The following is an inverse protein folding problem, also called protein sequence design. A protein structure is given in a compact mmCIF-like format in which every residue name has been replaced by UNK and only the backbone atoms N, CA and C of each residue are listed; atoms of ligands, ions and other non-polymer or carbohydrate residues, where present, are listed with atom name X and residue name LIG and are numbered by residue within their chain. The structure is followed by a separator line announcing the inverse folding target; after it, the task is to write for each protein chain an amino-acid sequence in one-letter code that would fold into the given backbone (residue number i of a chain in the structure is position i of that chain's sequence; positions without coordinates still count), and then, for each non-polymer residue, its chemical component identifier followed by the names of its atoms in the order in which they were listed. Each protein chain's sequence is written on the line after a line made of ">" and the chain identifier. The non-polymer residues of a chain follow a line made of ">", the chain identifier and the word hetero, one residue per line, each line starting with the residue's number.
data_IF_758586294124
#
_entry.id   IF_758586294124
#
_cell.length_a   1.000
_cell.length_b   1.000
_cell.length_c   1.000
_cell.angle_alpha   90.00
_cell.angle_beta   90.00
_cell.angle_gamma   90.00
#
_symmetry.space_group_name_H-M   'P 1'
#
loop_
_entity.id
_entity.type
_entity.pdbx_description
1 polymer ?
#
# COMPACT_ATOMS: atom_id res chain seq x y z
N UNK A 1 -34.73 10.48 22.11
CA UNK A 1 -34.37 11.53 22.62
C UNK A 1 -33.80 12.64 23.06
N UNK A 2 -33.72 13.56 22.71
CA UNK A 2 -32.44 14.73 23.02
C UNK A 2 -31.32 14.28 23.78
N UNK A 3 -31.88 13.79 24.94
CA UNK A 3 -30.86 13.05 25.70
C UNK A 3 -30.18 11.93 25.55
N UNK A 4 -30.73 11.20 24.64
CA UNK A 4 -29.95 10.27 24.11
C UNK A 4 -28.64 10.53 23.13
N UNK A 5 -29.40 11.31 22.37
CA UNK A 5 -28.36 11.90 20.55
C UNK A 5 -27.34 12.35 21.71
N UNK A 6 -27.89 13.52 23.03
CA UNK A 6 -26.66 14.28 23.60
C UNK A 6 -25.88 12.76 24.47
N UNK A 7 -25.91 12.05 24.72
CA UNK A 7 -25.45 10.98 25.63
C UNK A 7 -24.67 10.53 24.22
N UNK A 8 -24.88 10.01 23.46
CA UNK A 8 -24.31 9.31 22.13
C UNK A 8 -23.13 10.37 21.20
N UNK A 9 -23.42 11.58 21.06
CA UNK A 9 -22.65 12.96 20.91
C UNK A 9 -21.19 12.74 21.58
N UNK A 10 -21.46 12.80 22.84
CA UNK A 10 -20.87 13.03 24.39
C UNK A 10 -19.68 11.78 24.56
N UNK A 11 -20.12 10.71 24.16
CA UNK A 11 -19.40 9.63 23.75
C UNK A 11 -18.55 9.44 22.79
N UNK A 12 -19.02 9.58 21.98
CA UNK A 12 -18.30 10.03 20.53
C UNK A 12 -17.28 10.51 20.46
N UNK A 13 -17.47 12.03 21.08
CA UNK A 13 -16.23 13.17 21.33
C UNK A 13 -15.29 12.25 22.29
N UNK A 14 -15.59 11.95 23.26
CA UNK A 14 -14.99 11.27 24.31
C UNK A 14 -13.81 10.34 23.29
N UNK A 15 -14.61 9.32 22.87
CA UNK A 15 -13.57 8.54 22.37
C UNK A 15 -12.72 9.27 21.22
N UNK A 16 -12.94 9.89 20.04
CA UNK A 16 -12.41 10.83 19.42
C UNK A 16 -11.16 11.87 20.09
N UNK A 17 -11.31 11.89 21.13
CA UNK A 17 -10.37 12.60 21.85
C UNK A 17 -9.23 11.68 22.39
N UNK A 18 -9.70 10.49 22.65
CA UNK A 18 -8.71 9.33 23.14
C UNK A 18 -7.81 9.47 21.71
N UNK A 19 -8.30 9.39 21.05
CA UNK A 19 -7.53 8.88 19.22
C UNK A 19 -6.63 10.39 19.71
N UNK A 20 -6.98 11.65 19.39
CA UNK A 20 -5.92 12.74 19.23
C UNK A 20 -4.90 12.80 20.13
N UNK A 21 -5.30 12.43 21.47
CA UNK A 21 -4.26 12.38 22.48
C UNK A 21 -3.02 11.21 21.93
N UNK A 22 -3.46 10.36 21.59
CA UNK A 22 -2.61 9.18 21.22
C UNK A 22 -1.93 9.37 20.24
N UNK A 23 -2.71 10.45 19.63
CA UNK A 23 -1.61 10.68 17.95
C UNK A 23 -0.74 11.69 18.10
N UNK A 24 -1.33 13.13 19.40
CA UNK A 24 -0.21 13.43 19.73
C UNK A 24 0.61 13.08 20.42
N UNK A 25 0.34 12.56 21.64
CA UNK A 25 1.47 11.84 22.47
C UNK A 25 2.71 11.16 21.49
N UNK A 26 2.34 10.01 20.61
CA UNK A 26 3.03 9.87 19.58
C UNK A 26 4.28 9.69 19.08
N UNK A 27 3.06 11.11 18.18
CA UNK A 27 4.04 12.15 17.26
C UNK A 27 5.42 12.74 18.23
N UNK A 28 4.98 13.19 19.46
CA UNK A 28 5.93 14.41 20.00
C UNK A 28 7.22 12.75 20.37
N UNK A 29 6.83 11.57 21.38
CA UNK A 29 7.57 10.25 21.34
C UNK A 29 8.49 10.56 20.16
N UNK A 30 8.04 9.93 18.62
CA UNK A 30 8.79 9.69 17.15
C UNK A 30 9.60 10.86 16.88
N UNK A 31 9.09 12.29 17.23
CA UNK A 31 9.58 13.55 16.59
C UNK A 31 11.22 13.29 17.41
N UNK A 32 10.53 13.40 18.99
CA UNK A 32 12.09 13.42 19.83
C UNK A 32 13.34 12.39 19.49
N UNK A 33 12.29 11.17 19.09
CA UNK A 33 13.64 10.05 19.28
C UNK A 33 14.51 9.99 17.81
N UNK A 34 13.12 10.46 16.70
CA UNK A 34 14.30 10.56 15.28
C UNK A 34 14.90 11.51 14.99
N UNK A 35 14.79 12.82 15.94
CA UNK A 35 15.81 13.91 15.74
C UNK A 35 17.37 13.28 16.52
N UNK A 36 17.17 12.88 17.47
CA UNK A 36 18.21 11.80 18.41
C UNK A 36 18.80 10.86 17.64
N UNK A 37 18.02 10.17 16.45
CA UNK A 37 18.61 9.14 15.71
C UNK A 37 19.95 8.97 15.17
N UNK A 38 20.86 7.89 15.32
CA UNK A 38 22.27 7.76 15.38
C UNK A 38 22.40 6.84 13.72
N UNK A 39 23.25 6.78 13.15
CA UNK A 39 23.70 5.27 12.42
C UNK A 39 23.27 4.39 12.95
N UNK A 40 22.72 3.19 12.89
CA UNK A 40 22.73 1.62 13.34
C UNK A 40 23.72 0.97 13.50
N UNK A 41 25.02 1.50 12.69
CA UNK A 41 25.86 0.44 12.68
C UNK A 41 27.30 1.16 13.30
N UNK A 42 28.67 0.76 13.48
CA UNK A 42 29.72 1.49 14.14
C UNK A 42 30.12 2.31 12.89
N UNK A 43 30.57 1.58 11.66
CA UNK A 43 30.93 2.51 10.49
C UNK A 43 30.54 2.34 9.42
N UNK A 44 30.25 3.38 8.60
CA UNK A 44 29.51 3.69 7.18
C UNK A 44 30.32 2.64 6.27
N UNK A 45 29.59 1.45 5.51
CA UNK A 45 30.25 0.94 4.05
C UNK A 45 30.62 2.64 2.80
N UNK A 46 31.45 2.20 2.43
CA UNK A 46 31.91 2.82 1.47
C UNK A 46 31.07 3.32 0.55
N UNK A 47 30.70 4.56 0.20
CA UNK A 47 29.27 5.50 -0.47
C UNK A 47 28.45 5.35 0.57
N UNK A 48 28.13 5.11 1.55
CA UNK A 48 26.86 4.94 2.31
C UNK A 48 26.93 6.36 2.89
N UNK A 49 27.71 7.06 3.18
CA UNK A 49 27.74 7.76 4.16
C UNK A 49 27.29 9.01 3.01
N UNK A 50 28.12 9.09 2.16
CA UNK A 50 27.53 10.37 0.78
C UNK A 50 25.91 10.43 0.11
N UNK A 51 25.62 8.88 -0.39
CA UNK A 51 24.12 8.39 -0.40
C UNK A 51 23.31 8.97 1.04
N UNK A 52 23.54 8.77 2.24
CA UNK A 52 23.13 9.20 3.27
C UNK A 52 22.45 10.71 3.38
N UNK A 53 23.50 11.53 3.17
CA UNK A 53 23.94 12.82 3.00
C UNK A 53 22.59 13.45 1.85
N UNK A 54 23.34 12.80 0.90
CA UNK A 54 22.25 13.10 -0.48
C UNK A 54 20.29 12.83 -0.25
N UNK A 55 20.39 11.38 0.47
CA UNK A 55 19.38 11.56 0.52
C UNK A 55 18.21 12.43 1.51
N UNK A 56 19.49 12.87 2.51
CA UNK A 56 18.49 13.97 3.54
C UNK A 56 18.39 15.30 2.88
N UNK A 57 19.42 15.81 2.21
CA UNK A 57 19.44 17.10 1.41
C UNK A 57 18.37 16.90 0.72
N UNK A 58 17.83 16.02 -0.49
CA UNK A 58 17.12 15.58 -1.07
C UNK A 58 15.56 15.89 -0.73
N UNK A 59 15.20 15.32 0.63
CA UNK A 59 14.19 15.18 1.53
C UNK A 59 14.09 16.63 2.10
N UNK A 60 14.72 16.77 2.42
CA UNK A 60 14.75 18.43 3.46
C UNK A 60 14.47 19.28 2.19
N UNK A 61 14.96 19.46 0.66
CA UNK A 61 14.29 20.52 0.05
C UNK A 61 13.30 20.01 -0.97
N UNK A 62 12.33 18.73 -0.77
CA UNK A 62 11.75 18.19 -1.32
C UNK A 62 12.01 17.98 -2.72
N UNK A 63 13.00 17.63 -3.15
CA UNK A 63 13.94 16.88 -4.34
C UNK A 63 13.61 15.60 -4.94
N UNK A 64 14.46 15.58 -6.05
CA UNK A 64 13.98 13.98 -6.44
C UNK A 64 15.30 14.00 -6.79
N UNK A 65 15.89 12.69 -6.26
CA UNK A 65 17.01 11.81 -6.13
C UNK A 65 16.93 10.28 -7.19
N UNK A 66 17.80 10.35 -8.32
CA UNK A 66 17.80 8.61 -8.73
C UNK A 66 19.44 8.78 -8.18
N UNK A 67 19.66 7.37 -7.73
CA UNK A 67 20.84 6.72 -7.34
C UNK A 67 20.95 6.06 -7.96
N UNK A 68 21.95 5.14 -8.63
CA UNK A 68 22.71 3.80 -9.03
C UNK A 68 23.98 3.10 -8.19
N UNK A 69 23.64 2.39 -7.45
CA UNK A 69 24.46 1.68 -6.01
C UNK A 69 24.40 0.22 -6.36
N UNK A 70 25.45 -0.49 -6.63
CA UNK A 70 25.45 -1.91 -6.15
C UNK A 70 24.87 -2.52 -5.19
N UNK A 71 24.19 -3.97 -5.31
CA UNK A 71 23.68 -4.67 -4.63
C UNK A 71 24.56 -5.01 -3.17
N UNK A 72 24.04 -5.20 -2.08
CA UNK A 72 25.04 -5.19 -1.12
C UNK A 72 25.74 -3.84 -0.30
N UNK A 73 25.52 -2.72 -1.27
CA UNK A 73 26.37 -1.39 -0.51
C UNK A 73 25.91 -1.34 0.66
N UNK A 74 24.23 -1.52 0.83
CA UNK A 74 23.66 -0.82 2.12
C UNK A 74 22.16 -0.22 1.83
N UNK A 75 21.84 0.20 0.58
CA UNK A 75 20.94 1.43 0.12
C UNK A 75 19.92 1.42 1.12
N UNK A 76 19.36 0.72 1.47
CA UNK A 76 18.13 0.73 2.46
C UNK A 76 18.15 1.25 3.91
N UNK A 77 19.38 0.81 4.39
CA UNK A 77 19.78 1.68 5.69
C UNK A 77 19.93 2.84 5.74
N UNK A 78 20.56 2.83 4.11
CA UNK A 78 21.34 4.69 3.65
C UNK A 78 20.41 5.25 3.39
N UNK A 79 18.92 4.95 2.90
CA UNK A 79 17.89 6.07 2.81
C UNK A 79 16.86 5.84 3.73
N UNK A 80 16.40 4.43 4.27
CA UNK A 80 15.53 5.01 5.80
C UNK A 80 16.55 5.88 6.73
N UNK A 81 17.63 5.37 7.05
CA UNK A 81 18.28 6.39 8.43
C UNK A 81 17.82 8.07 8.10
N UNK A 82 17.68 8.57 6.61
CA UNK A 82 17.63 9.77 7.01
C UNK A 82 16.86 10.69 6.65
N UNK A 83 15.91 9.35 5.84
CA UNK A 83 14.70 10.00 5.85
C UNK A 83 13.72 10.05 7.04
N UNK A 84 14.21 8.79 8.25
CA UNK A 84 13.04 8.82 9.85
C UNK A 84 14.07 10.14 9.88
N UNK A 85 15.21 11.01 9.94
CA UNK A 85 15.71 11.99 10.68
C UNK A 85 15.19 13.25 10.33
N UNK A 86 14.99 12.74 8.69
CA UNK A 86 14.60 14.49 8.27
C UNK A 86 12.95 14.32 8.55
N UNK A 87 12.40 13.11 8.79
CA UNK A 87 10.72 13.18 9.79
C UNK A 87 10.73 13.62 10.91
N UNK A 88 11.71 13.37 11.98
CA UNK A 88 11.59 13.92 13.09
C UNK A 88 11.95 15.19 13.28
N UNK A 89 12.23 16.33 12.34
CA UNK A 89 12.23 17.16 11.94
C UNK A 89 11.48 17.80 11.15
N UNK A 90 10.40 17.27 11.24
CA UNK A 90 9.03 17.62 10.73
C UNK A 90 8.92 18.00 9.04
N UNK A 91 9.89 17.47 8.54
CA UNK A 91 9.77 17.56 6.86
C UNK A 91 9.10 16.41 6.09
N UNK A 92 8.17 15.54 6.59
CA UNK A 92 6.90 14.81 6.31
C UNK A 92 6.49 14.02 7.70
N UNK A 93 5.36 13.98 7.24
CA UNK A 93 4.15 13.39 8.49
C UNK A 93 4.45 11.36 7.84
N UNK A 94 4.97 11.09 7.04
CA UNK A 94 4.67 9.93 6.54
C UNK A 94 5.72 9.18 5.46
N UNK A 95 6.32 7.73 5.45
CA UNK A 95 7.50 7.83 4.94
C UNK A 95 6.66 6.48 4.22
N UNK A 96 6.59 5.92 2.91
CA UNK A 96 6.01 5.14 1.94
C UNK A 96 7.47 4.23 1.63
N UNK A 97 8.08 3.35 1.73
CA UNK A 97 8.96 2.51 1.51
C UNK A 97 8.44 1.31 0.40
N UNK A 98 8.89 1.49 -1.29
CA UNK A 98 8.28 0.86 -2.19
C UNK A 98 9.42 -0.42 -3.12
N UNK A 99 8.65 -1.19 -3.12
CA UNK A 99 9.42 -2.28 -3.80
C UNK A 99 8.30 -3.48 -4.52
N UNK A 100 9.08 -3.74 -5.25
CA UNK A 100 8.77 -5.16 -6.08
C UNK A 100 8.82 -6.64 -5.54
N UNK A 101 9.60 -6.38 -4.53
CA UNK A 101 9.48 -8.43 -4.00
C UNK A 101 9.64 -8.41 -2.59
N UNK A 102 9.05 -9.43 -2.83
CA UNK A 102 8.65 -9.99 -1.05
C UNK A 102 9.83 -9.84 -0.05
N UNK A 103 11.17 -10.22 -0.90
CA UNK A 103 12.72 -10.15 -0.11
C UNK A 103 13.18 -8.47 0.41
N UNK A 104 12.79 -7.89 -0.37
CA UNK A 104 13.24 -6.62 -0.19
C UNK A 104 12.71 -5.35 0.83
N UNK A 105 11.06 -6.30 0.59
CA UNK A 105 10.17 -5.55 1.85
C UNK A 105 10.92 -6.61 3.37
N UNK A 106 11.53 -7.83 3.41
CA UNK A 106 12.33 -7.97 4.33
C UNK A 106 13.23 -7.31 4.55
N UNK A 107 13.96 -6.88 4.52
CA UNK A 107 15.10 -6.24 4.31
C UNK A 107 14.99 -4.47 4.66
N UNK A 108 13.62 -3.73 4.13
CA UNK A 108 13.26 -2.64 5.05
C UNK A 108 12.83 -3.04 6.40
N UNK A 109 12.13 -3.79 6.79
CA UNK A 109 11.65 -4.44 8.05
C UNK A 109 12.98 -4.66 9.03
N UNK A 110 14.02 -5.29 8.41
CA UNK A 110 15.48 -5.25 9.39
C UNK A 110 15.76 -4.19 8.97
N UNK A 111 16.06 -3.63 8.76
CA UNK A 111 16.03 -1.91 8.58
C UNK A 111 15.98 -0.93 9.68
N UNK A 112 14.45 -1.14 9.52
CA UNK A 112 13.30 -0.51 10.89
C UNK A 112 13.56 -1.44 11.91
N UNK A 113 13.99 -2.48 12.05
CA UNK A 113 14.03 -2.88 13.38
C UNK A 113 15.47 -2.67 13.86
N UNK A 114 16.35 -2.70 13.15
CA UNK A 114 17.77 -2.04 13.49
C UNK A 114 17.84 -0.36 14.50
N UNK A 115 17.16 0.17 13.49
CA UNK A 115 17.04 1.46 13.82
C UNK A 115 15.84 1.97 15.02
N UNK A 116 15.16 1.01 15.30
CA UNK A 116 14.43 1.09 16.48
C UNK A 116 15.34 0.58 17.38
N UNK A 117 15.99 -0.31 17.41
CA UNK A 117 17.07 -0.93 18.59
C UNK A 117 17.84 0.14 19.31
N UNK A 118 18.53 1.19 18.14
CA UNK A 118 19.17 1.93 18.08
C UNK A 118 18.57 3.35 18.47
N UNK A 119 17.02 3.26 19.38
CA UNK A 119 16.41 3.97 19.85
C UNK A 119 15.42 5.07 18.78
N UNK A 120 15.14 4.41 17.94
CA UNK A 120 14.24 5.14 16.44
C UNK A 120 12.40 4.69 16.97
N UNK A 121 11.81 5.15 17.90
CA UNK A 121 10.48 5.13 18.11
C UNK A 121 9.90 5.25 16.72
N UNK A 122 9.24 4.47 15.91
CA UNK A 122 8.36 4.33 14.50
C UNK A 122 7.66 3.33 14.44
N UNK A 123 6.35 3.89 14.44
CA UNK A 123 5.09 2.59 13.82
C UNK A 123 5.82 2.53 12.53
N UNK A 124 5.44 1.05 11.75
CA UNK A 124 6.08 0.83 10.91
C UNK A 124 4.67 -0.23 10.36
N UNK A 125 3.86 -0.38 9.30
CA UNK A 125 3.51 -1.62 8.71
C UNK A 125 3.97 -1.86 7.46
N UNK A 126 3.92 -3.51 6.86
CA UNK A 126 4.22 -3.64 6.18
C UNK A 126 3.10 -4.53 5.15
N UNK A 127 2.26 -3.88 4.47
CA UNK A 127 0.86 -3.82 3.53
C UNK A 127 1.13 -5.43 2.18
N UNK A 128 0.70 -6.53 2.62
CA UNK A 128 0.53 -7.63 1.95
C UNK A 128 -0.77 -7.58 1.01
N UNK A 129 -0.73 -8.22 -0.10
CA UNK A 129 -1.45 -8.14 -1.14
C UNK A 129 -2.80 -9.03 -0.40
N UNK A 130 -4.15 -8.80 -0.50
CA UNK A 130 -5.24 -9.71 -0.49
C UNK A 130 -5.08 -11.19 -0.47
N UNK A 131 -4.67 -11.38 -1.91
CA UNK A 131 -4.83 -12.47 -1.96
C UNK A 131 -3.54 -13.86 -1.05
N UNK A 132 -2.38 -12.97 -0.45
CA UNK A 132 -1.65 -13.49 -0.02
C UNK A 132 -1.51 -13.80 1.38
N UNK A 133 -2.70 -12.68 1.97
CA UNK A 133 -2.85 -12.32 3.56
C UNK A 133 -4.49 -12.91 4.18
N UNK A 134 -5.48 -13.57 3.07
CA UNK A 134 -7.12 -14.02 3.55
C UNK A 134 -6.50 -15.15 3.93
N UNK A 135 -7.37 -14.82 5.02
CA UNK A 135 -7.33 -16.65 5.90
C UNK A 135 -8.57 -17.61 5.44
N UNK A 136 -9.44 -17.14 4.19
CA UNK A 136 -9.81 -17.65 3.39
C UNK A 136 -9.19 -18.43 1.94
N UNK A 137 -9.57 -19.43 1.51
CA UNK A 137 -9.28 -20.50 0.42
C UNK A 137 -9.81 -19.73 -0.52
N UNK A 138 -10.99 -19.58 -0.45
CA UNK A 138 -12.19 -19.06 -1.36
C UNK A 138 -12.41 -17.70 -0.72
N UNK A 139 -12.28 -16.38 -1.43
CA UNK A 139 -12.54 -15.39 -1.64
C UNK A 139 -13.67 -15.06 -1.93
N UNK A 140 -14.67 -15.07 -0.44
CA UNK A 140 -16.33 -14.46 -0.86
C UNK A 140 -16.34 -13.01 0.44
N UNK A 141 -16.27 -11.86 0.17
CA UNK A 141 -16.00 -10.75 0.93
C UNK A 141 -17.30 -10.40 1.43
N UNK A 142 -18.69 -10.90 1.38
CA UNK A 142 -19.33 -10.45 1.66
C UNK A 142 -20.15 -10.95 3.57
N UNK A 143 -20.48 -9.97 4.26
CA UNK A 143 -20.50 -10.87 6.01
C UNK A 143 -22.02 -12.02 5.95
N UNK A 144 -22.44 -12.35 4.62
CA UNK A 144 -22.94 -13.81 5.00
C UNK A 144 -21.78 -14.76 4.66
N UNK A 145 -20.73 -14.53 4.17
CA UNK A 145 -20.02 -15.98 3.94
C UNK A 145 -18.67 -15.89 4.62
N UNK A 146 -17.97 -14.42 5.04
CA UNK A 146 -16.50 -13.98 5.35
C UNK A 146 -16.93 -13.59 7.01
N UNK A 147 -16.82 -14.50 8.25
CA UNK A 147 -16.70 -14.10 9.87
C UNK A 147 -15.59 -13.10 9.76
N UNK A 148 -14.81 -12.92 9.35
CA UNK A 148 -13.33 -12.02 8.86
C UNK A 148 -14.52 -10.18 8.38
N UNK A 149 -15.03 -10.58 7.84
CA UNK A 149 -16.20 -8.91 7.02
C UNK A 149 -17.32 -9.27 7.84
N UNK A 150 -18.32 -9.90 8.17
CA UNK A 150 -19.16 -9.66 9.42
C UNK A 150 -19.31 -9.09 11.02
N UNK A 151 -19.48 -7.70 10.74
CA UNK A 151 -19.10 -6.96 12.23
C UNK A 151 -17.84 -6.63 12.31
N UNK A 152 -17.25 -6.28 10.83
CA UNK A 152 -15.68 -5.52 11.00
C UNK A 152 -15.86 -4.41 11.87
N UNK A 153 -16.50 -3.15 11.42
CA UNK A 153 -16.56 -2.11 12.16
C UNK A 153 -17.07 -1.86 13.20
N UNK A 154 -17.60 -3.05 13.40
CA UNK A 154 -18.21 -3.04 15.57
C UNK A 154 -17.09 -3.11 16.46
N UNK A 155 -15.85 -4.02 15.41
CA UNK A 155 -14.51 -4.69 16.37
C UNK A 155 -12.97 -3.98 16.22
N UNK A 156 -13.04 -3.02 14.70
CA UNK A 156 -11.60 -2.21 14.36
C UNK A 156 -11.47 -1.21 15.39
N UNK A 157 -11.82 -0.94 15.80
CA UNK A 157 -11.54 0.50 16.98
C UNK A 157 -10.47 -0.11 17.93
N UNK A 158 -11.08 -1.50 18.86
CA UNK A 158 -10.75 -2.15 19.66
C UNK A 158 -9.45 -3.33 19.28
N UNK A 159 -9.30 -3.77 18.27
CA UNK A 159 -8.23 -4.22 17.26
C UNK A 159 -7.14 -3.19 17.13
N UNK A 160 -7.92 -1.95 16.54
CA UNK A 160 -6.55 -0.91 16.15
C UNK A 160 -6.09 -0.21 17.98
N UNK A 161 -6.90 -0.39 18.80
CA UNK A 161 -6.02 0.39 20.31
C UNK A 161 -5.21 -0.56 20.93
N UNK A 162 -5.78 -2.08 20.97
CA UNK A 162 -5.09 -2.99 21.25
C UNK A 162 -3.21 -3.18 20.42
N UNK A 163 -3.18 -3.27 18.98
CA UNK A 163 -2.32 -3.17 17.91
C UNK A 163 -1.25 -2.01 18.29
N UNK A 164 -1.96 -1.18 18.59
CA UNK A 164 -1.24 0.54 18.28
C UNK A 164 -0.56 0.49 19.71
N UNK A 165 -1.14 0.40 20.87
CA UNK A 165 -0.42 0.19 21.96
C UNK A 165 0.77 -0.67 22.49
N UNK A 166 1.13 -1.81 21.64
CA UNK A 166 1.51 -2.98 21.56
C UNK A 166 2.43 -3.20 21.33
N UNK A 167 2.51 -2.97 19.74
CA UNK A 167 3.22 -2.77 18.43
C UNK A 167 3.93 -1.79 18.18
N UNK A 168 4.85 -1.35 17.12
CA UNK A 168 6.18 -0.58 16.47
C UNK A 168 6.55 -1.39 15.07
N UNK A 169 6.40 -2.02 14.87
CA UNK A 169 7.24 -3.04 14.00
C UNK A 169 5.79 -3.79 13.84
N UNK A 170 4.97 -3.64 12.41
CA UNK A 170 3.64 -4.18 12.17
C UNK A 170 3.60 -4.68 11.14
N UNK A 171 4.79 -6.33 11.30
CA UNK A 171 4.76 -7.30 10.15
C UNK A 171 3.47 -8.19 9.76
N UNK A 172 3.65 -8.64 8.54
CA UNK A 172 2.49 -9.68 8.17
C UNK A 172 2.05 -10.43 9.23
N UNK A 173 3.08 -11.04 10.13
CA UNK A 173 2.71 -11.97 11.61
C UNK A 173 2.02 -11.35 12.34
N UNK A 174 2.10 -10.07 12.36
CA UNK A 174 1.50 -9.22 13.36
C UNK A 174 0.19 -9.03 13.20
N UNK A 175 0.07 -8.63 12.01
CA UNK A 175 -1.39 -8.27 11.25
C UNK A 175 -2.38 -9.24 11.69
N UNK A 176 -1.64 -10.97 10.71
CA UNK A 176 -2.43 -11.93 11.30
C UNK A 176 -3.08 -12.25 12.92
N UNK A 177 -1.74 -12.21 13.65
CA UNK A 177 -2.17 -12.76 14.84
C UNK A 177 -3.12 -11.27 15.50
N UNK A 178 -3.49 -10.57 15.52
CA UNK A 178 -3.79 -9.27 15.92
C UNK A 178 -5.41 -9.53 15.18
N UNK A 179 -5.49 -9.94 13.73
CA UNK A 179 -6.70 -10.22 12.96
C UNK A 179 -7.42 -11.28 13.63
N UNK A 180 -6.75 -12.47 13.99
CA UNK A 180 -7.63 -13.67 14.45
C UNK A 180 -7.81 -12.95 15.91
N UNK A 181 -7.20 -12.60 16.59
CA UNK A 181 -7.72 -12.53 18.38
C UNK A 181 -8.56 -11.31 18.14
N UNK A 182 -9.27 -10.51 17.31
CA UNK A 182 -9.93 -9.30 17.08
C UNK A 182 -11.47 -9.92 16.23
N UNK A 183 -11.35 -11.38 15.42
CA UNK A 183 -11.54 -11.59 14.36
C UNK A 183 -12.14 -10.62 13.34
N UNK A 184 -10.90 -9.63 12.50
CA UNK A 184 -10.66 -9.21 12.00
C UNK A 184 -10.40 -9.44 10.36
N UNK A 185 -10.75 -8.96 9.02
CA UNK A 185 -10.36 -9.39 7.82
C UNK A 185 -8.86 -8.26 7.83
N UNK A 186 -7.97 -9.33 8.10
CA UNK A 186 -6.29 -8.78 7.73
C UNK A 186 -5.93 -7.67 6.53
N UNK A 187 -6.43 -8.23 5.19
CA UNK A 187 -6.23 -7.23 4.79
C UNK A 187 -6.93 -5.74 4.42
N UNK A 188 -8.18 -5.23 4.89
CA UNK A 188 -8.33 -4.24 5.60
C UNK A 188 -7.85 -3.82 6.72
N UNK A 189 -7.86 -4.44 7.97
CA UNK A 189 -6.85 -4.42 8.73
C UNK A 189 -5.59 -3.56 8.83
N UNK A 190 -4.94 -4.41 8.12
CA UNK A 190 -3.40 -4.22 7.43
C UNK A 190 -3.76 -1.95 7.08
N UNK A 191 -4.52 -2.31 6.22
CA UNK A 191 -4.90 -0.97 5.41
C UNK A 191 -5.33 -0.03 6.86
N UNK A 192 -5.93 -0.42 7.61
CA UNK A 192 -6.69 0.31 8.57
C UNK A 192 -5.31 1.14 9.38
N UNK A 193 -5.22 0.10 9.67
CA UNK A 193 -3.58 0.06 10.94
C UNK A 193 -2.79 1.32 10.01
N UNK A 194 -2.56 1.12 8.52
CA UNK A 194 -1.65 2.50 8.00
C UNK A 194 -1.94 3.54 7.95
N UNK A 195 -3.03 3.94 8.19
CA UNK A 195 -3.60 5.05 8.52
C UNK A 195 -3.04 5.96 9.68
N UNK A 196 -2.39 4.89 11.08
CA UNK A 196 -1.89 5.17 12.50
C UNK A 196 0.03 5.25 12.15
N UNK A 197 0.10 4.65 11.01
CA UNK A 197 1.67 4.36 10.78
C UNK A 197 2.56 5.36 9.96
N UNK A 198 3.82 5.25 10.75
CA UNK A 198 4.69 6.60 10.51
C UNK A 198 5.64 6.08 8.77
N UNK A 199 5.94 4.51 8.80
CA UNK A 199 6.29 3.84 7.63
C UNK A 199 5.40 3.02 6.67
N UNK A 200 5.18 3.34 5.66
CA UNK A 200 4.20 2.13 5.26
C UNK A 200 4.83 1.46 4.13
N UNK A 201 5.66 -0.02 4.36
CA UNK A 201 6.15 -1.04 3.49
C UNK A 201 5.48 -1.28 2.40
N UNK A 202 5.37 -1.95 1.28
CA UNK A 202 4.54 -1.72 0.51
C UNK A 202 5.14 -2.19 -1.09
N UNK A 203 3.93 -2.60 -2.36
CA UNK A 203 4.41 -2.84 -3.86
C UNK A 203 3.97 -1.43 -4.32
N UNK A 204 4.83 -1.41 -5.51
CA UNK A 204 4.70 0.01 -6.12
C UNK A 204 2.92 -0.16 -6.18
N UNK A 205 2.23 -1.33 -6.29
CA UNK A 205 1.12 -0.96 -6.98
C UNK A 205 0.11 -0.11 -6.47
N UNK A 206 0.39 -0.18 -4.50
CA UNK A 206 -0.19 0.78 -3.52
C UNK A 206 0.40 2.47 -3.68
N UNK A 207 1.30 2.83 -4.94
CA UNK A 207 1.39 3.98 -5.15
C UNK A 207 1.09 4.24 -6.65
N UNK A 208 1.32 3.59 -7.36
CA UNK A 208 1.23 3.78 -9.59
C UNK A 208 0.17 2.96 -9.98
N UNK A 209 -0.41 1.89 -9.25
CA UNK A 209 -1.64 1.34 -10.02
C UNK A 209 -2.64 2.82 -9.82
N UNK A 210 -3.31 2.72 -11.28
CA UNK A 210 -4.51 3.57 -11.22
C UNK A 210 -5.55 2.59 -10.47
N UNK A 211 -5.79 1.15 -10.20
CA UNK A 211 -6.92 0.71 -9.54
C UNK A 211 -7.00 0.06 -8.00
N UNK A 212 -5.48 -0.13 -7.59
CA UNK A 212 -5.13 -0.46 -6.15
C UNK A 212 -4.45 0.46 -5.49
N UNK A 213 -4.11 1.55 -5.82
CA UNK A 213 -3.39 2.65 -5.01
C UNK A 213 -3.91 3.24 -3.76
N UNK A 214 -3.33 3.58 -2.90
CA UNK A 214 -3.51 3.99 -1.70
C UNK A 214 -4.33 5.11 -1.76
N UNK A 215 -5.60 4.97 -2.03
CA UNK A 215 -6.75 6.29 -2.55
C UNK A 215 -6.36 7.04 -0.94
N UNK A 216 -7.10 6.65 0.32
CA UNK A 216 -7.28 6.99 1.39
C UNK A 216 -5.59 8.36 1.93
N UNK A 217 -4.91 8.16 1.05
CA UNK A 217 -3.49 9.20 1.24
C UNK A 217 -3.58 9.72 0.53
N UNK A 218 -4.31 9.43 -0.87
CA UNK A 218 -3.62 10.50 -2.28
C UNK A 218 -4.64 11.38 -2.73
N UNK A 219 -6.01 10.57 -2.83
CA UNK A 219 -6.74 11.27 -3.56
C UNK A 219 -7.45 13.13 -2.34
N UNK A 220 -7.54 12.92 -1.47
CA UNK A 220 -7.31 14.78 -0.77
C UNK A 220 -5.99 14.43 0.72
N UNK A 221 -4.94 14.43 0.09
CA UNK A 221 -3.60 14.60 0.62
C UNK A 221 -3.51 16.03 1.93
N UNK A 222 -3.40 15.47 3.01
CA UNK A 222 -3.36 16.39 4.28
C UNK A 222 -2.27 16.60 4.78
N UNK A 223 -1.52 15.42 4.36
CA UNK A 223 0.00 15.46 5.45
C UNK A 223 1.24 15.29 3.98
N UNK A 224 2.26 15.56 4.37
CA UNK A 224 3.31 15.26 3.65
C UNK A 224 3.93 14.08 3.45
N UNK A 225 4.43 13.74 2.43
CA UNK A 225 4.94 12.13 2.28
C UNK A 225 6.59 12.31 1.68
N UNK A 226 6.92 11.39 1.98
CA UNK A 226 8.33 11.09 1.25
C UNK A 226 8.05 9.42 0.78
N UNK A 227 8.85 9.37 -0.65
CA UNK A 227 8.61 8.65 -1.18
C UNK A 227 10.11 7.66 -1.31
N UNK A 228 10.31 6.49 -0.80
CA UNK A 228 11.45 5.97 -1.22
C UNK A 228 11.38 4.37 -2.16
N UNK A 229 11.79 4.44 -3.47
CA UNK A 229 11.18 3.62 -4.14
C UNK A 229 12.76 2.62 -4.88
N UNK A 230 12.63 1.97 -3.91
CA UNK A 230 13.98 0.27 -4.37
C UNK A 230 13.77 -0.45 -5.70
N UNK A 231 15.36 -0.62 -6.18
CA UNK A 231 15.01 -0.99 -7.51
C UNK A 231 14.26 -0.35 -8.42
N UNK A 232 14.08 0.99 -8.46
CA UNK A 232 13.19 1.57 -9.60
C UNK A 232 13.42 1.27 -10.96
N UNK A 233 14.18 0.41 -11.49
CA UNK A 233 14.50 0.04 -13.04
C UNK A 233 13.29 -1.41 -13.14
N UNK A 234 12.75 -1.88 -12.09
CA UNK A 234 11.52 -2.40 -12.51
C UNK A 234 10.10 -1.79 -12.55
N UNK A 235 10.20 -0.80 -12.60
CA UNK A 235 9.14 0.31 -12.44
C UNK A 235 8.25 0.53 -13.80
N UNK A 236 9.77 0.03 -15.37
CA UNK A 236 9.21 0.41 -16.52
C UNK A 236 8.28 -0.98 -17.05
N UNK A 237 9.03 -2.33 -16.30
CA UNK A 237 8.25 -3.37 -16.66
C UNK A 237 7.22 -3.28 -15.49
N UNK A 238 6.45 -2.85 -14.94
CA UNK A 238 5.80 -2.50 -13.96
C UNK A 238 4.78 -1.74 -14.23
N UNK A 239 5.09 -0.76 -14.86
CA UNK A 239 4.44 0.28 -15.58
C UNK A 239 3.31 0.07 -16.53
N UNK A 240 4.07 -0.55 -17.22
CA UNK A 240 3.20 -1.36 -18.22
C UNK A 240 2.40 -2.24 -18.37
N UNK A 241 2.46 -3.27 -16.89
CA UNK A 241 1.75 -3.98 -16.94
C UNK A 241 0.53 -3.54 -16.16
N UNK A 242 0.46 -2.63 -15.24
CA UNK A 242 -0.23 -1.46 -14.40
C UNK A 242 -1.48 -0.88 -15.10
N UNK A 243 -1.20 -0.49 -16.36
CA UNK A 243 -1.75 0.63 -17.50
C UNK A 243 -2.08 0.16 -18.54
N UNK A 244 -2.10 -1.45 -18.68
CA UNK A 244 -2.19 -2.83 -19.82
C UNK A 244 -3.42 -3.26 -19.18
N UNK A 245 -4.42 -3.86 -20.03
CA UNK A 245 -5.73 -4.83 -20.11
C UNK A 245 -5.58 -5.42 -21.49
N UNK A 246 -5.61 -6.81 -20.93
CA UNK A 246 -6.34 -7.49 -22.02
C UNK A 246 -7.87 -8.21 -21.86
N UNK A 247 -8.26 -8.04 -23.17
CA UNK A 247 -9.30 -8.65 -23.62
C UNK A 247 -9.50 -10.32 -24.29
N UNK A 248 -10.06 -11.31 -23.60
CA UNK A 248 -9.49 -12.60 -24.26
C UNK A 248 -11.00 -13.03 -24.85
N UNK A 249 -11.37 -13.24 -26.03
CA UNK A 249 -12.29 -13.61 -26.52
C UNK A 249 -13.04 -14.78 -26.21
N UNK A 250 -12.40 -16.26 -25.49
CA UNK A 250 -13.39 -17.24 -25.13
C UNK A 250 -13.55 -16.65 -23.28
N UNK A 251 -12.86 -15.77 -22.83
CA UNK A 251 -13.71 -15.38 -21.27
C UNK A 251 -14.72 -14.32 -21.67
N UNK A 252 -15.14 -13.86 -22.94
CA UNK A 252 -15.90 -13.18 -22.95
C UNK A 252 -17.40 -13.92 -23.62
N UNK A 253 -17.01 -14.74 -24.39
CA UNK A 253 -18.30 -15.76 -24.83
C UNK A 253 -18.45 -17.02 -23.89
N UNK A 254 -17.68 -17.09 -22.57
CA UNK A 254 -17.85 -17.89 -21.29
C UNK A 254 -18.78 -17.00 -20.46
N UNK A 255 -18.33 -16.06 -20.32
CA UNK A 255 -18.77 -15.07 -19.43
C UNK A 255 -20.45 -14.69 -20.12
N UNK A 256 -20.91 -14.44 -21.47
CA UNK A 256 -22.13 -14.27 -22.04
C UNK A 256 -22.95 -15.46 -21.74
N UNK A 257 -22.69 -17.01 -22.03
CA UNK A 257 -23.16 -18.07 -21.66
C UNK A 257 -23.61 -18.39 -20.20
N UNK A 258 -23.06 -17.48 -19.30
CA UNK A 258 -23.79 -17.57 -17.57
C UNK A 258 -24.59 -16.38 -17.21
N UNK A 259 -24.58 -15.14 -17.95
CA UNK A 259 -25.16 -14.14 -18.08
C UNK A 259 -26.75 -14.83 -18.17
N UNK A 260 -27.70 -14.16 -17.14
CA UNK A 260 -29.60 -14.31 -17.00
C UNK A 260 -29.83 -13.57 -18.26
N UNK A 261 -30.38 -14.37 -18.65
CA UNK A 261 -31.65 -13.54 -19.46
C UNK A 261 -32.10 -11.93 -19.00
N UNK A 262 -32.22 -11.79 -18.42
CA UNK A 262 -32.27 -10.11 -17.22
C UNK A 262 -31.61 -9.24 -17.85
N UNK A 263 -30.20 -9.39 -18.14
CA UNK A 263 -28.90 -8.27 -18.29
C UNK A 263 -28.79 -8.28 -19.81
N UNK A 264 -29.51 -7.99 -21.02
CA UNK A 264 -29.80 -8.10 -22.43
C UNK A 264 -28.96 -7.34 -22.58
N UNK A 265 -28.65 -5.65 -21.56
CA UNK A 265 -27.75 -4.65 -22.74
C UNK A 265 -25.97 -5.36 -22.42
N UNK A 266 -25.85 -6.07 -21.16
CA UNK A 266 -24.67 -6.25 -21.37
C UNK A 266 -24.43 -7.65 -22.80
N UNK A 267 -25.26 -8.45 -22.43
CA UNK A 267 -25.26 -9.48 -23.62
C UNK A 267 -25.10 -8.91 -24.84
N UNK A 268 -25.53 -8.02 -25.23
CA UNK A 268 -25.84 -7.02 -26.60
C UNK A 268 -24.12 -6.60 -26.77
N UNK A 269 -23.62 -6.06 -25.93
CA UNK A 269 -21.43 -5.46 -25.93
C UNK A 269 -21.21 -6.59 -26.15
N UNK A 270 -21.53 -7.85 -25.14
CA UNK A 270 -20.48 -8.98 -25.46
C UNK A 270 -20.61 -9.27 -26.92
N UNK A 271 -21.76 -9.29 -27.52
CA UNK A 271 -21.96 -9.83 -29.03
C UNK A 271 -21.15 -8.87 -29.76
N UNK A 272 -21.16 -7.56 -29.49
CA UNK A 272 -20.39 -6.47 -30.15
C UNK A 272 -19.53 -7.02 -30.34
N UNK A 273 -18.51 -7.04 -29.03
CA UNK A 273 -17.11 -7.35 -29.03
C UNK A 273 -16.75 -8.84 -29.22
N UNK A 274 -16.94 -9.92 -29.40
CA UNK A 274 -17.34 -10.90 -30.34
C UNK A 274 -16.94 -10.91 -31.63
N UNK A 275 -18.14 -10.45 -32.36
CA UNK A 275 -18.36 -9.75 -33.62
C UNK A 275 -17.22 -8.82 -33.83
N UNK A 276 -16.83 -8.78 -32.68
CA UNK A 276 -15.14 -7.02 -33.34
C UNK A 276 -13.94 -8.16 -33.43
N UNK A 277 -14.03 -9.31 -32.87
CA UNK A 277 -12.84 -10.24 -32.55
C UNK A 277 -12.90 -11.45 -33.79
N UNK A 278 -14.29 -11.70 -34.41
CA UNK A 278 -14.35 -12.12 -35.72
C UNK A 278 -13.65 -11.47 -37.09
N UNK A 279 -13.95 -9.97 -36.81
CA UNK A 279 -13.37 -9.48 -37.85
C UNK A 279 -11.71 -9.32 -37.90
N UNK A 280 -11.41 -9.27 -36.49
CA UNK A 280 -10.05 -9.20 -36.32
C UNK A 280 -9.43 -10.89 -37.02
N UNK A 281 -10.12 -11.54 -36.44
CA UNK A 281 -9.70 -13.04 -37.17
C UNK A 281 -9.44 -13.47 -38.25
N UNK A 282 -10.32 -12.58 -39.13
CA UNK A 282 -10.64 -12.56 -40.68
C UNK A 282 -9.56 -11.84 -41.21
N UNK A 283 -9.22 -10.24 -40.74
CA UNK A 283 -7.92 -9.53 -41.14
C UNK A 283 -6.77 -10.33 -41.11
N UNK A 284 -6.86 -11.10 -39.46
CA UNK A 284 -5.20 -11.66 -39.34
C UNK A 284 -5.12 -12.98 -40.35
N UNK A 285 -6.04 -13.94 -40.54
CA UNK A 285 -5.99 -14.73 -41.70
C UNK A 285 -5.77 -14.05 -43.25
N UNK A 286 -5.85 -13.43 -43.56
CA UNK A 286 -6.15 -12.50 -45.06
C UNK A 286 -4.17 -12.00 -45.48
N UNK A 287 -4.21 -11.49 -44.10
CA UNK A 287 -3.10 -10.12 -43.72
C UNK A 287 -1.59 -11.47 -43.42
N UNK A 288 -2.24 -12.66 -42.73
CA UNK A 288 -0.70 -13.28 -42.29
C UNK A 288 -0.43 -12.92 -41.44
N UNK A 289 -0.65 -11.92 -40.66
CA UNK A 289 -0.46 -11.86 -39.09
C UNK A 289 -0.12 -12.39 -38.08
N UNK A 290 1.05 -12.32 -36.98
CA UNK A 290 0.75 -13.11 -35.66
C UNK A 290 0.04 -12.24 -34.77
N UNK A 291 0.59 -10.85 -34.72
CA UNK A 291 0.50 -9.50 -34.12
C UNK A 291 0.18 -8.43 -34.94
N UNK A 292 -0.89 -7.30 -34.24
CA UNK A 292 -0.76 -6.31 -34.83
C UNK A 292 -0.66 -4.82 -33.72
N UNK A 293 0.32 -4.03 -33.89
CA UNK A 293 0.15 -2.87 -33.37
C UNK A 293 -0.73 -2.10 -33.90
N UNK A 294 -2.23 -1.27 -33.26
CA UNK A 294 -2.58 -0.86 -33.55
C UNK A 294 -3.15 0.68 -32.94
N UNK A 295 -2.69 1.67 -33.36
CA UNK A 295 -2.95 3.02 -32.68
C UNK A 295 -4.66 3.30 -32.45
N UNK A 296 -5.32 2.79 -31.56
CA UNK A 296 -6.45 3.39 -31.04
C UNK A 296 -6.34 4.75 -30.98
N UNK A 297 -7.64 5.56 -31.84
CA UNK A 297 -7.87 6.97 -31.64
C UNK A 297 -8.70 6.80 -30.33
N UNK A 298 -8.99 8.32 -29.65
CA UNK A 298 -9.62 8.23 -28.33
C UNK A 298 -11.12 8.36 -28.92
N UNK A 299 -11.60 8.49 -30.19
CA UNK A 299 -13.05 8.70 -30.73
C UNK A 299 -13.41 6.91 -30.93
N UNK A 300 -12.63 6.16 -30.62
CA UNK A 300 -13.21 5.00 -30.67
C UNK A 300 -13.40 4.24 -29.46
N UNK A 301 -13.18 4.85 -28.36
CA UNK A 301 -13.69 4.83 -27.07
C UNK A 301 -15.61 5.18 -26.59
#
# INVERSE_FOLDING_TARGET
>A
TMEELTAFMDHLLEEYHKWLVFQGDWRRVRNTSLTKLTFPYEEFRKGQRELAAAAYKTLKTSRRLFVEAPTGTGKTISTLFPALKAMGEESADRLFYLTAKTITRQVAEDALAALGKNGGEVKSVTLTAKDKICFLTERNCTPEHCPYAAGYYDRINEGLWDLLHHENQITRSVIEAYSEKHQLCPFEFSLDVSLFCDVIVGDYNYLFDPTVYLRRFFEDPKEDYFFLVDEAHNLVSRSREMYSATLNQRTGATFEQQLGKEHKALRRLLRKIDNHFALLEEQAQTEKWQFKHQKLLPEAL
#
